data_IF_982354502793
#
_entry.id   IF_982354502793
#
_cell.length_a   1.000
_cell.length_b   1.000
_cell.length_c   1.000
_cell.angle_alpha   90.00
_cell.angle_beta   90.00
_cell.angle_gamma   90.00
#
_symmetry.space_group_name_H-M   'P 1'
#
loop_
_entity.id
_entity.type
_entity.pdbx_description
1 polymer ?
#
# COMPACT_ATOMS: atom_id res chain seq x y z
N UNK A 1 -48.77 28.78 49.58
CA UNK A 1 -49.89 27.40 50.42
C UNK A 1 -50.19 26.58 49.92
N UNK A 2 -49.97 25.33 50.35
CA UNK A 2 -50.53 24.30 49.58
C UNK A 2 -49.86 23.68 48.34
N UNK A 3 -49.52 22.40 47.95
CA UNK A 3 -49.52 20.67 49.15
C UNK A 3 -48.22 19.94 48.04
N UNK A 4 -47.57 19.06 48.89
CA UNK A 4 -46.56 18.25 48.17
C UNK A 4 -47.08 17.34 47.70
N UNK A 5 -46.62 16.70 46.92
CA UNK A 5 -46.72 15.10 46.24
C UNK A 5 -45.10 14.90 44.95
N UNK A 6 -44.70 14.08 46.18
CA UNK A 6 -42.86 13.30 45.84
C UNK A 6 -43.97 12.34 45.38
N UNK A 7 -43.74 11.58 43.66
CA UNK A 7 -43.77 10.41 43.13
C UNK A 7 -42.36 10.04 42.94
N UNK A 8 -41.73 8.94 43.16
CA UNK A 8 -40.37 8.79 42.96
C UNK A 8 -41.24 7.28 42.17
N UNK A 9 -40.74 7.39 40.95
CA UNK A 9 -40.24 6.06 39.86
C UNK A 9 -39.15 5.85 39.30
N UNK A 10 -38.73 5.19 39.97
CA UNK A 10 -37.74 4.20 39.83
C UNK A 10 -37.99 3.18 38.36
N UNK A 11 -37.50 3.47 37.71
CA UNK A 11 -37.70 3.16 36.15
C UNK A 11 -36.51 2.35 35.89
N UNK A 12 -36.15 0.92 35.69
CA UNK A 12 -35.13 0.47 35.48
C UNK A 12 -34.10 1.00 34.16
N UNK A 13 -32.92 1.13 34.39
CA UNK A 13 -31.49 0.38 33.60
C UNK A 13 -31.99 -1.00 32.70
N UNK A 14 -31.99 -0.82 31.56
CA UNK A 14 -31.63 -1.30 30.44
C UNK A 14 -32.52 -1.28 29.51
N UNK A 15 -31.55 -0.78 28.02
CA UNK A 15 -30.71 -1.45 27.30
C UNK A 15 -29.63 -0.91 26.17
N UNK A 16 -29.00 -1.08 26.73
CA UNK A 16 -27.03 -1.00 25.65
C UNK A 16 -27.68 -2.01 24.42
N UNK A 17 -28.00 -1.95 23.61
CA UNK A 17 -28.17 -2.65 22.21
C UNK A 17 -28.56 -2.01 21.20
N UNK A 18 -27.83 -0.67 20.82
CA UNK A 18 -27.93 -0.06 19.59
C UNK A 18 -26.33 -0.29 19.25
N UNK A 19 -26.63 -1.58 18.19
CA UNK A 19 -25.39 -2.32 17.84
C UNK A 19 -26.21 -3.27 16.90
N UNK A 20 -27.44 -3.45 16.23
CA UNK A 20 -28.03 -3.93 15.52
C UNK A 20 -28.09 -2.93 14.32
N UNK A 21 -26.89 -2.71 13.29
CA UNK A 21 -27.38 -1.77 11.82
C UNK A 21 -27.92 -3.88 11.53
N UNK A 22 -29.02 -3.63 11.45
CA UNK A 22 -30.02 -4.38 10.40
C UNK A 22 -29.67 -4.58 8.85
N UNK A 23 -29.57 -5.46 9.05
CA UNK A 23 -29.45 -6.00 7.16
C UNK A 23 -30.35 -5.17 6.04
N UNK A 24 -30.09 -4.23 5.93
CA UNK A 24 -30.62 -3.61 4.63
C UNK A 24 -29.95 -4.61 3.43
N UNK A 25 -31.10 -4.93 3.08
CA UNK A 25 -31.04 -6.23 2.01
C UNK A 25 -31.33 -5.57 0.70
N UNK A 26 -30.52 -3.72 0.03
CA UNK A 26 -30.21 -3.11 -0.28
C UNK A 26 -28.99 -3.21 -0.17
N UNK A 27 -27.68 -3.91 -0.43
CA UNK A 27 -27.00 -3.61 0.07
C UNK A 27 -26.06 -2.58 -1.06
N UNK A 28 -25.07 -1.28 -0.85
CA UNK A 28 -24.86 -0.19 -0.95
C UNK A 28 -23.83 -0.64 -2.33
N UNK A 29 -24.45 -0.87 -3.07
CA UNK A 29 -23.89 -1.75 -4.79
C UNK A 29 -23.29 -1.03 -5.52
N UNK A 30 -22.60 0.50 -4.98
CA UNK A 30 -21.13 1.09 -5.87
C UNK A 30 -20.26 0.36 -6.08
N UNK A 31 -19.64 1.00 -7.14
CA UNK A 31 -18.31 0.34 -7.37
C UNK A 31 -17.38 1.06 -6.12
N UNK A 32 -16.79 -0.31 -6.14
CA UNK A 32 -15.80 -0.39 -4.43
C UNK A 32 -14.22 0.23 -5.18
N UNK A 33 -13.62 0.79 -4.53
CA UNK A 33 -12.45 0.79 -5.49
C UNK A 33 -11.06 0.54 -4.58
N UNK A 34 -10.13 -0.41 -4.93
CA UNK A 34 -9.06 -0.82 -4.27
C UNK A 34 -7.86 0.42 -3.61
N UNK A 35 -8.04 0.21 -2.45
CA UNK A 35 -6.96 1.22 -1.72
C UNK A 35 -5.06 -0.05 -1.37
N UNK A 36 -4.09 0.52 -2.08
CA UNK A 36 -3.32 -0.21 -1.23
C UNK A 36 -2.37 0.76 -0.08
N UNK A 37 -1.69 -0.50 0.89
CA UNK A 37 -1.18 -0.48 1.55
C UNK A 37 0.53 -1.32 1.27
N UNK A 38 0.88 -0.50 1.77
CA UNK A 38 2.61 -1.48 1.25
C UNK A 38 3.60 -0.97 2.21
N UNK A 39 4.45 -1.97 3.03
CA UNK A 39 5.62 -1.96 3.50
C UNK A 39 6.66 -2.26 2.70
N UNK A 40 8.12 -1.90 2.89
CA UNK A 40 9.45 -2.15 2.54
C UNK A 40 10.03 -3.08 3.27
N UNK A 41 10.72 -4.10 2.89
CA UNK A 41 11.63 -4.84 3.78
C UNK A 41 12.55 -4.64 4.58
N UNK A 42 12.61 -4.83 5.65
CA UNK A 42 13.81 -4.74 6.76
C UNK A 42 14.55 -5.22 6.33
N UNK A 43 15.03 -6.28 6.07
CA UNK A 43 15.73 -7.60 6.78
C UNK A 43 17.19 -7.27 6.01
N UNK A 44 17.30 -6.43 4.95
CA UNK A 44 18.60 -6.14 4.69
C UNK A 44 18.70 -4.24 4.45
N UNK A 45 19.48 -4.15 5.30
CA UNK A 45 20.13 -2.51 4.58
C UNK A 45 21.18 -2.81 3.62
N UNK A 46 19.73 -2.74 2.25
CA UNK A 46 20.57 -2.37 0.73
C UNK A 46 20.41 -0.79 0.11
N UNK A 47 20.11 -0.08 1.21
CA UNK A 47 20.05 1.23 0.73
C UNK A 47 21.03 1.31 1.64
N UNK A 48 22.18 2.42 1.13
CA UNK A 48 23.24 3.90 1.66
C UNK A 48 22.74 4.74 1.07
N UNK A 49 21.44 4.93 1.14
CA UNK A 49 20.68 6.33 1.39
C UNK A 49 19.54 6.47 2.28
N UNK A 50 19.54 8.06 2.73
CA UNK A 50 19.02 8.93 3.83
C UNK A 50 17.51 7.80 4.36
N UNK A 51 16.74 7.25 3.25
CA UNK A 51 14.90 6.79 3.29
C UNK A 51 15.33 5.25 4.19
N UNK A 52 16.30 4.86 4.53
CA UNK A 52 15.81 3.28 5.43
C UNK A 52 15.20 2.53 5.30
N UNK A 53 14.44 2.22 4.13
CA UNK A 53 13.39 1.45 3.69
C UNK A 53 12.27 1.42 3.96
N UNK A 54 12.03 3.33 3.98
CA UNK A 54 10.56 3.71 4.02
C UNK A 54 10.31 4.55 3.20
N UNK A 55 8.74 4.53 2.57
CA UNK A 55 8.15 5.30 1.42
C UNK A 55 8.74 7.43 1.64
N UNK A 56 8.96 7.85 0.69
CA UNK A 56 8.43 9.51 0.67
C UNK A 56 7.53 9.87 0.14
N UNK A 57 7.05 11.15 0.67
CA UNK A 57 5.89 11.81 0.27
C UNK A 57 6.15 11.68 -1.57
N UNK A 58 5.15 11.82 -2.32
CA UNK A 58 5.21 11.57 -3.69
C UNK A 58 5.53 10.66 -4.61
N UNK A 59 6.11 9.40 -3.76
CA UNK A 59 6.83 7.94 -4.17
C UNK A 59 5.79 7.09 -4.74
N UNK A 60 5.74 6.39 -6.26
CA UNK A 60 4.65 5.92 -7.08
C UNK A 60 4.96 4.49 -7.58
N UNK A 61 3.86 3.85 -7.22
CA UNK A 61 4.12 2.30 -7.87
C UNK A 61 3.12 2.00 -9.00
N UNK A 62 3.47 0.94 -9.93
CA UNK A 62 2.96 0.48 -10.92
C UNK A 62 2.19 -0.84 -10.02
N UNK A 63 0.79 -0.82 -10.40
CA UNK A 63 -0.35 -2.14 -9.62
C UNK A 63 -0.88 -2.78 -10.59
N UNK A 64 -0.33 -3.74 -11.02
CA UNK A 64 -1.51 -4.73 -11.24
C UNK A 64 -2.54 -5.79 -10.80
N UNK A 65 -3.63 -5.97 -11.24
CA UNK A 65 -4.43 -6.55 -10.61
C UNK A 65 -4.99 -7.82 -11.80
N UNK A 66 -4.42 -8.81 -11.21
CA UNK A 66 -5.14 -10.47 -11.88
C UNK A 66 -6.73 -10.83 -11.02
N UNK A 67 -7.72 -11.43 -12.00
CA UNK A 67 -8.44 -12.04 -11.02
C UNK A 67 -8.80 -13.16 -12.19
N UNK A 68 -9.84 -14.37 -12.01
CA UNK A 68 -10.55 -15.18 -12.49
C UNK A 68 -11.97 -14.11 -12.54
N UNK A 69 -12.23 -13.46 -12.44
CA UNK A 69 -13.40 -12.86 -12.84
C UNK A 69 -13.09 -11.72 -13.56
N UNK A 70 -13.82 -10.41 -13.48
CA UNK A 70 -14.07 -9.58 -14.43
C UNK A 70 -12.85 -8.13 -13.84
N UNK A 71 -12.08 -8.40 -12.62
CA UNK A 71 -11.56 -7.23 -12.33
C UNK A 71 -10.05 -7.05 -12.71
N UNK A 72 -9.51 -6.15 -13.47
CA UNK A 72 -8.03 -6.10 -14.35
C UNK A 72 -7.23 -5.28 -13.81
N UNK A 73 -6.33 -4.77 -13.71
CA UNK A 73 -5.48 -3.58 -13.65
C UNK A 73 -3.95 -3.95 -13.87
N UNK A 74 -3.92 -2.95 -15.45
CA UNK A 74 -2.87 -3.37 -15.98
C UNK A 74 -1.61 -1.57 -15.70
N UNK A 75 -0.39 -1.80 -14.91
CA UNK A 75 0.80 -0.75 -14.55
C UNK A 75 -0.59 0.75 -14.55
N UNK A 76 -1.29 0.19 -13.01
CA UNK A 76 -2.12 1.34 -12.57
C UNK A 76 -0.74 2.82 -11.70
N UNK A 77 -0.96 3.43 -12.13
CA UNK A 77 0.01 4.47 -11.45
C UNK A 77 -0.97 4.71 -9.86
N UNK A 78 -0.18 4.69 -8.19
CA UNK A 78 -0.72 4.58 -7.49
C UNK A 78 0.50 5.53 -6.66
N UNK A 79 0.33 6.78 -5.70
CA UNK A 79 0.76 7.35 -5.27
C UNK A 79 0.55 7.72 -4.09
N UNK A 80 1.65 7.56 -2.82
CA UNK A 80 1.88 8.03 -1.14
C UNK A 80 1.57 9.26 -1.75
N UNK A 81 1.06 9.93 -1.10
CA UNK A 81 0.99 11.68 -0.90
C UNK A 81 2.01 12.10 0.00
N UNK A 82 2.04 11.17 1.20
CA UNK A 82 2.68 11.50 2.71
C UNK A 82 3.90 10.89 3.10
N UNK A 83 4.34 9.38 2.66
CA UNK A 83 5.03 8.80 2.25
C UNK A 83 5.11 7.68 3.60
N UNK A 84 3.25 7.53 3.97
CA UNK A 84 2.93 7.03 4.89
C UNK A 84 2.89 5.23 4.99
N UNK A 85 2.93 4.63 3.25
CA UNK A 85 2.75 3.27 2.77
C UNK A 85 1.17 3.03 2.56
N UNK A 86 0.38 4.55 2.49
CA UNK A 86 -0.71 4.82 2.08
C UNK A 86 -0.67 4.78 0.63
N UNK A 87 -0.99 4.13 -0.38
CA UNK A 87 -1.04 4.73 -1.56
C UNK A 87 -2.64 4.56 -2.39
N UNK A 88 -2.80 5.70 -2.97
CA UNK A 88 -4.47 6.12 -4.08
C UNK A 88 -3.82 6.30 -5.61
N UNK A 89 -4.91 6.01 -5.61
CA UNK A 89 -5.05 6.27 -7.25
C UNK A 89 -4.27 7.75 -7.70
N UNK A 90 -3.56 7.64 -8.56
CA UNK A 90 -2.84 9.32 -8.98
C UNK A 90 -4.12 9.71 -9.86
N UNK A 91 -5.24 9.37 -10.46
CA UNK A 91 -6.17 9.96 -11.24
C UNK A 91 -7.27 8.73 -11.29
N UNK A 92 -8.97 9.34 -12.26
CA UNK A 92 -9.41 8.34 -12.54
C UNK A 92 -9.10 7.42 -13.39
N UNK A 93 -8.53 7.44 -13.99
CA UNK A 93 -7.79 6.39 -15.23
C UNK A 93 -7.16 5.39 -14.31
N UNK A 94 -6.69 5.46 -13.28
CA UNK A 94 -5.83 4.83 -12.44
C UNK A 94 -6.55 4.07 -11.73
N UNK A 95 -7.72 4.09 -11.25
CA UNK A 95 -8.25 3.22 -10.32
C UNK A 95 -8.90 2.03 -10.89
N UNK A 96 -8.92 0.94 -9.81
CA UNK A 96 -8.73 -0.19 -9.68
C UNK A 96 -9.69 -0.40 -8.92
N UNK A 97 -11.61 -0.45 -9.66
CA UNK A 97 -12.60 -1.09 -9.03
C UNK A 97 -12.85 -2.54 -9.54
N UNK A 98 -13.11 -2.98 -8.09
CA UNK A 98 -13.76 -4.34 -8.15
C UNK A 98 -15.06 -4.63 -9.18
N UNK A 99 -14.99 -5.30 -10.00
CA UNK A 99 -16.12 -5.38 -10.80
C UNK A 99 -17.51 -6.68 -10.73
N UNK A 100 -16.49 -7.42 -10.20
CA UNK A 100 -17.33 -8.87 -8.96
C UNK A 100 -16.89 -8.81 -7.62
N UNK A 101 -17.35 -9.81 -7.05
CA UNK A 101 -17.04 -10.24 -6.07
C UNK A 101 -15.74 -11.56 -5.82
N UNK A 102 -15.16 -11.42 -6.85
CA UNK A 102 -14.15 -12.28 -6.96
C UNK A 102 -12.83 -11.69 -6.41
N UNK A 103 -12.26 -12.72 -5.48
CA UNK A 103 -10.96 -12.74 -5.13
C UNK A 103 -9.95 -11.90 -5.83
N UNK A 104 -9.19 -10.85 -5.68
CA UNK A 104 -8.35 -10.12 -6.89
C UNK A 104 -6.76 -10.45 -6.50
N UNK A 105 -6.00 -11.22 -7.05
CA UNK A 105 -4.58 -11.02 -7.06
C UNK A 105 -3.69 -9.84 -7.08
N UNK A 106 -3.08 -8.87 -6.37
CA UNK A 106 -2.35 -7.75 -6.70
C UNK A 106 -0.15 -8.62 -6.87
N UNK A 107 -0.10 -7.21 -7.63
CA UNK A 107 1.83 -7.25 -7.67
C UNK A 107 1.84 -5.56 -8.12
N UNK A 108 3.11 -5.27 -7.42
CA UNK A 108 3.07 -3.83 -7.69
C UNK A 108 4.68 -3.83 -7.29
N UNK A 109 5.27 -2.96 -8.16
CA UNK A 109 6.34 -2.62 -8.39
C UNK A 109 5.95 -0.92 -7.98
N UNK A 110 8.26 -0.49 -7.50
CA UNK A 110 8.46 1.30 -7.57
C UNK A 110 10.14 0.79 -8.44
N UNK A 111 10.67 2.31 -9.24
CA UNK A 111 9.57 3.21 -9.37
C UNK A 111 8.43 3.33 -10.35
N UNK A 112 7.24 3.54 -10.28
CA UNK A 112 6.44 3.89 -11.39
C UNK A 112 7.09 4.07 -12.67
N UNK A 113 6.98 3.15 -13.83
CA UNK A 113 7.35 4.08 -14.64
C UNK A 113 5.86 3.22 -15.73
N UNK A 114 5.29 5.03 -16.89
CA UNK A 114 4.42 4.78 -17.86
C UNK A 114 4.78 3.79 -18.68
N UNK A 115 5.53 3.58 -19.23
CA UNK A 115 6.36 3.19 -20.52
C UNK A 115 6.86 1.80 -19.96
N UNK A 116 6.46 0.54 -19.64
CA UNK A 116 6.92 -1.09 -19.77
C UNK A 116 7.17 -1.47 -21.38
N UNK A 117 8.35 -1.60 -21.51
CA UNK A 117 7.99 -3.03 -23.03
C UNK A 117 7.93 -4.08 -23.02
N UNK A 118 6.62 -4.32 -23.27
CA UNK A 118 6.50 -6.04 -22.41
C UNK A 118 6.62 -6.51 -21.05
N UNK A 119 6.33 -5.56 -20.40
CA UNK A 119 6.16 -6.08 -18.66
C UNK A 119 7.99 -5.70 -18.51
N UNK A 120 8.92 -4.91 -19.47
CA UNK A 120 9.94 -4.98 -18.60
C UNK A 120 10.28 -3.41 -18.30
N UNK A 121 10.76 -3.09 -17.29
CA UNK A 121 11.13 -1.66 -16.99
C UNK A 121 13.19 -1.49 -17.79
N UNK A 122 12.87 -0.40 -18.39
CA UNK A 122 13.97 -0.05 -19.07
C UNK A 122 14.80 0.96 -17.71
N UNK A 123 15.54 -0.12 -17.35
CA UNK A 123 16.23 -0.13 -16.26
C UNK A 123 18.13 0.62 -16.81
N UNK A 124 18.03 1.99 -15.96
CA UNK A 124 19.62 1.94 -16.43
C UNK A 124 19.80 2.10 -15.32
N UNK A 125 21.67 1.91 -15.09
CA UNK A 125 22.24 2.01 -13.58
C UNK A 125 22.70 3.48 -13.68
N UNK A 126 22.19 3.90 -12.52
CA UNK A 126 22.39 5.19 -11.60
C UNK A 126 23.01 5.51 -10.89
N UNK A 127 24.30 6.65 -11.16
CA UNK A 127 24.80 6.59 -9.77
C UNK A 127 24.41 7.45 -8.74
N UNK A 128 25.30 6.51 -7.67
CA UNK A 128 24.57 6.38 -6.09
C UNK A 128 25.72 7.70 -5.07
N UNK A 129 25.24 8.26 -5.21
CA UNK A 129 25.65 9.70 -4.14
C UNK A 129 25.49 9.81 -3.52
N UNK A 130 26.49 9.60 -2.40
CA UNK A 130 26.45 8.81 -0.47
C UNK A 130 25.29 10.06 0.22
N UNK A 131 24.45 9.32 0.27
CA UNK A 131 23.12 10.37 1.52
C UNK A 131 21.98 10.67 0.64
N UNK A 132 21.99 10.09 -0.92
CA UNK A 132 21.42 10.46 -1.90
C UNK A 132 20.30 9.07 -2.14
N UNK A 133 19.05 9.61 -2.60
CA UNK A 133 18.11 8.64 -3.13
C UNK A 133 18.73 7.66 -4.19
N UNK A 134 18.85 6.53 -4.15
CA UNK A 134 19.49 5.97 -5.63
C UNK A 134 17.97 6.12 -6.56
N UNK A 135 17.92 6.65 -7.52
CA UNK A 135 17.04 6.31 -8.65
C UNK A 135 16.64 5.18 -8.86
N UNK A 136 17.52 4.16 -9.32
CA UNK A 136 17.75 2.94 -9.78
C UNK A 136 17.32 1.47 -8.73
N UNK A 137 17.02 1.96 -7.55
CA UNK A 137 16.53 1.09 -6.39
C UNK A 137 15.10 0.46 -6.83
N UNK A 138 14.67 -0.47 -7.34
CA UNK A 138 13.88 -1.53 -7.73
C UNK A 138 13.58 -2.23 -6.72
N UNK A 139 11.98 -2.03 -6.58
CA UNK A 139 11.41 -2.74 -5.38
C UNK A 139 10.03 -3.39 -5.98
N UNK A 140 9.42 -4.33 -5.74
CA UNK A 140 8.63 -5.38 -6.40
C UNK A 140 8.07 -6.21 -4.61
N UNK A 141 6.50 -6.24 -4.88
CA UNK A 141 5.91 -6.61 -4.21
C UNK A 141 4.70 -7.63 -5.10
N UNK A 142 4.65 -9.02 -4.51
CA UNK A 142 3.05 -9.80 -5.49
C UNK A 142 2.49 -10.78 -4.41
N UNK A 143 0.85 -10.97 -4.90
CA UNK A 143 0.69 -11.94 -4.07
C UNK A 143 -0.31 -11.79 -3.01
N UNK A 144 -0.57 -10.27 -2.84
CA UNK A 144 -1.48 -9.35 -1.96
C UNK A 144 -2.67 -9.60 -2.45
N UNK A 145 -3.89 -9.98 -1.90
CA UNK A 145 -5.63 -10.61 -2.44
C UNK A 145 -6.13 -9.72 -1.80
N UNK A 146 -7.34 -8.89 -2.74
CA UNK A 146 -8.62 -8.13 -2.15
C UNK A 146 -9.47 -8.70 -3.20
N UNK A 147 -10.73 -8.23 -1.99
CA UNK A 147 -12.26 -8.33 -3.12
C UNK A 147 -13.18 -7.08 -2.57
N UNK A 148 -14.29 -7.26 -3.27
CA UNK A 148 -14.82 -6.39 -2.88
C UNK A 148 -15.46 -5.89 -1.79
N UNK A 149 -15.79 -6.73 -0.70
CA UNK A 149 -15.83 -7.24 0.16
C UNK A 149 -14.70 -6.85 1.20
N UNK A 150 -13.27 -6.69 1.00
CA UNK A 150 -12.57 -6.38 1.48
C UNK A 150 -11.39 -5.86 0.95
N UNK A 151 -11.58 -4.50 0.39
CA UNK A 151 -11.30 -3.58 -0.86
C UNK A 151 -9.53 -3.48 -0.24
N UNK A 152 -9.10 -3.41 0.24
CA UNK A 152 -7.38 -3.23 0.95
C UNK A 152 -6.05 -4.37 0.67
N UNK A 153 -5.70 -3.75 -0.48
CA UNK A 153 -4.39 -4.52 -1.11
C UNK A 153 -3.25 -4.45 0.45
N UNK A 154 -3.18 -5.34 0.85
CA UNK A 154 -1.68 -5.29 2.05
C UNK A 154 -0.70 -5.91 1.19
N UNK A 155 0.47 -4.89 0.90
CA UNK A 155 1.56 -5.56 1.17
C UNK A 155 2.48 -5.34 2.17
N UNK A 156 1.90 -5.43 3.21
CA UNK A 156 2.66 -5.34 4.28
C UNK A 156 3.00 -6.72 5.31
N UNK A 157 2.67 -7.57 5.19
CA UNK A 157 3.32 -8.44 5.95
C UNK A 157 4.31 -9.21 4.88
N UNK A 158 5.22 -9.94 5.50
CA UNK A 158 6.33 -10.48 5.08
C UNK A 158 6.75 -11.15 3.95
N UNK A 159 5.40 -11.94 3.14
CA UNK A 159 4.83 -12.42 2.50
C UNK A 159 5.64 -12.18 1.04
N UNK A 160 4.16 -10.98 1.12
CA UNK A 160 3.80 -10.01 0.17
C UNK A 160 4.40 -8.57 -0.02
N UNK A 161 5.14 -8.21 0.91
CA UNK A 161 5.85 -6.59 0.74
C UNK A 161 6.39 -6.24 0.09
N UNK A 162 6.94 -5.13 -0.06
CA UNK A 162 7.82 -5.12 -1.29
C UNK A 162 9.45 -5.09 -0.53
N UNK A 163 9.99 -5.79 -1.58
CA UNK A 163 11.24 -6.71 -1.40
C UNK A 163 12.20 -5.91 -2.66
N UNK A 164 13.73 -5.28 -2.22
CA UNK A 164 15.15 -4.81 -3.44
C UNK A 164 14.99 -5.64 -4.49
N UNK A 165 14.85 -5.79 -5.47
CA UNK A 165 14.92 -6.53 -7.10
C UNK A 165 16.99 -6.55 -7.05
N UNK A 166 17.85 -5.57 -6.64
CA UNK A 166 19.00 -5.21 -6.63
C UNK A 166 19.58 -5.88 -5.35
N UNK A 167 21.11 -5.72 -5.76
CA UNK A 167 22.13 -6.10 -4.60
C UNK A 167 23.02 -4.96 -4.92
N UNK A 168 23.44 -4.50 -2.93
CA UNK A 168 24.11 -3.05 -3.06
C UNK A 168 25.87 -3.73 -3.06
N UNK A 169 26.18 -3.16 -3.97
CA UNK A 169 28.08 -3.38 -3.34
C UNK A 169 28.51 -2.17 -2.88
N UNK A 170 29.04 -2.34 -1.85
CA UNK A 170 29.72 -0.69 -1.29
C UNK A 170 31.41 -1.31 -1.09
N UNK A 171 32.19 -0.32 -1.70
CA UNK A 171 33.62 -0.10 -1.70
C UNK A 171 34.06 0.70 -0.40
N UNK A 172 34.90 0.17 0.70
CA UNK A 172 35.41 1.01 1.40
C UNK A 172 36.63 0.53 1.13
N UNK A 173 37.16 1.95 0.63
CA UNK A 173 39.04 2.38 0.50
C UNK A 173 39.23 2.66 1.38
N UNK A 174 40.64 2.15 2.22
CA UNK A 174 41.29 2.66 3.16
C UNK A 174 42.76 2.77 2.55
N UNK A 175 43.56 3.77 3.01
CA UNK A 175 44.91 3.87 2.92
C UNK A 175 45.56 2.81 3.57
N UNK A 176 46.64 2.41 3.22
CA UNK A 176 47.45 1.35 3.54
C UNK A 176 48.68 2.29 4.31
N UNK A 177 49.57 1.52 4.91
CA UNK A 177 51.05 1.86 5.63
C UNK A 177 51.81 2.61 4.43
N UNK A 178 51.55 2.83 3.42
CA UNK A 178 52.77 3.11 2.17
C UNK A 178 53.96 1.74 2.26
N UNK A 179 54.87 2.39 1.61
CA UNK A 179 55.98 1.64 1.39
C UNK A 179 56.98 2.38 2.01
N UNK A 180 57.80 2.06 2.59
CA UNK A 180 58.97 2.91 3.10
C UNK A 180 59.99 3.18 2.41
#
# INVERSE_FOLDING_TARGET
MKKFKILYIAAAALLFAACANEEDGIGNNGPVAATVKADISNNIKTRGTADNNSWTAGDAIGVYATSSGYTTGDNKKYVTTNGDGTFEAADNNNIIYFKDNKETTFSAYYPYNKFLTDGKMNWNIAEVEANQPCKADVLFASGATASKASPTVNFTDAEHRFKHCMSLVEFKIKPGQGVK
#
